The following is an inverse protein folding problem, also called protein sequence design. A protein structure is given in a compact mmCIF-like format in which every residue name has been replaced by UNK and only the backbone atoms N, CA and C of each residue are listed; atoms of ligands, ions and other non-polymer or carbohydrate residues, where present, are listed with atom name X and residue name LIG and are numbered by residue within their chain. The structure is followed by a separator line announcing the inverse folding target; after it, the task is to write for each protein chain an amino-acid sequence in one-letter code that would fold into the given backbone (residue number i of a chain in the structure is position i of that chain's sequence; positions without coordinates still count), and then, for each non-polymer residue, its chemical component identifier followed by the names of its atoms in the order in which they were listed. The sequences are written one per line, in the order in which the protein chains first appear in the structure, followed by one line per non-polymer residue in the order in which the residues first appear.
data_IF_481869965262
#
_entry.id   IF_481869965262
#
_cell.length_a   1.000
_cell.length_b   1.000
_cell.length_c   1.000
_cell.angle_alpha   90.00
_cell.angle_beta   90.00
_cell.angle_gamma   90.00
#
_symmetry.space_group_name_H-M   'P 1'
#
loop_
_entity.id
_entity.type
_entity.pdbx_description
1 polymer ?
#
# COMPACT_ATOMS: atom_id res chain seq x y z
N UNK A 1 -48.14 7.20 -4.71
CA UNK A 1 -47.14 8.21 -5.03
C UNK A 1 -46.50 8.60 -3.65
N UNK A 2 -45.27 7.83 -3.30
CA UNK A 2 -44.49 8.21 -1.72
C UNK A 2 -43.18 8.59 -2.40
N UNK A 3 -42.44 9.82 -2.34
CA UNK A 3 -41.21 10.23 -2.51
C UNK A 3 -40.59 10.05 -1.45
N UNK A 4 -39.35 8.55 -1.49
CA UNK A 4 -38.42 8.45 -0.70
C UNK A 4 -37.29 9.71 -1.32
N UNK A 5 -37.37 10.74 0.09
CA UNK A 5 -36.50 11.82 -0.09
C UNK A 5 -34.88 10.78 0.35
N UNK A 6 -34.22 10.92 -0.46
CA UNK A 6 -32.50 10.20 -0.36
C UNK A 6 -32.21 11.25 0.28
N UNK A 7 -31.92 11.22 1.66
CA UNK A 7 -30.68 11.91 2.54
C UNK A 7 -29.81 11.99 2.05
N UNK A 8 -29.03 12.76 0.82
CA UNK A 8 -27.59 12.53 0.93
C UNK A 8 -26.84 13.47 2.34
N UNK A 9 -26.62 12.62 2.92
CA UNK A 9 -25.48 13.78 4.08
C UNK A 9 -24.20 14.05 3.38
N UNK A 10 -24.34 15.29 2.88
CA UNK A 10 -23.50 15.92 2.02
C UNK A 10 -22.10 16.41 3.02
N UNK A 11 -21.24 15.52 3.92
CA UNK A 11 -20.47 15.44 4.98
C UNK A 11 -19.15 16.75 3.88
N UNK A 12 -19.45 17.37 4.48
CA UNK A 12 -18.67 18.89 4.03
C UNK A 12 -16.64 18.19 3.89
N UNK A 13 -16.25 17.66 2.89
CA UNK A 13 -14.51 17.08 2.67
C UNK A 13 -13.89 18.44 3.40
N UNK A 14 -13.21 17.79 4.40
CA UNK A 14 -12.12 19.06 5.10
C UNK A 14 -10.82 18.78 4.57
N UNK A 15 -11.07 19.69 3.63
CA UNK A 15 -9.86 20.29 2.21
C UNK A 15 -8.77 21.59 2.61
N UNK A 16 -7.80 21.26 2.72
CA UNK A 16 -6.99 22.23 2.90
C UNK A 16 -6.13 22.73 1.38
N UNK A 17 -5.99 24.05 0.97
CA UNK A 17 -5.42 24.19 -0.30
C UNK A 17 -3.73 24.44 0.07
N UNK A 18 -3.25 24.38 -1.29
CA UNK A 18 -1.98 25.10 -1.12
C UNK A 18 -1.56 26.42 -0.60
N UNK A 19 -0.43 26.59 0.39
CA UNK A 19 0.24 27.94 0.78
C UNK A 19 0.48 29.09 0.42
N UNK A 20 0.31 28.58 -1.31
CA UNK A 20 0.95 30.21 -2.06
C UNK A 20 2.13 30.22 -2.07
N UNK A 21 2.92 29.30 -1.63
CA UNK A 21 4.54 29.79 -1.53
C UNK A 21 5.66 30.57 -2.34
N UNK A 22 4.67 30.47 -3.26
CA UNK A 22 5.96 30.88 -4.85
C UNK A 22 6.30 29.54 -5.19
N UNK A 23 6.04 27.89 -4.84
CA UNK A 23 6.59 26.91 -4.75
C UNK A 23 5.69 26.43 -6.17
N UNK A 24 6.54 25.35 -6.87
CA UNK A 24 5.16 24.46 -7.92
C UNK A 24 4.58 23.67 -6.82
N UNK A 25 2.70 23.30 -6.96
CA UNK A 25 2.22 22.82 -6.52
C UNK A 25 1.83 21.59 -6.66
N UNK A 26 2.14 20.69 -5.47
CA UNK A 26 2.21 18.96 -6.21
C UNK A 26 1.28 18.40 -5.30
N UNK A 27 0.42 17.59 -5.56
CA UNK A 27 -0.69 17.00 -5.50
C UNK A 27 -0.13 15.35 -4.99
N UNK A 28 -0.42 14.76 -4.50
CA UNK A 28 0.16 13.63 -4.24
C UNK A 28 -1.37 12.52 -3.28
N UNK A 29 -1.57 11.66 -4.46
CA UNK A 29 -2.97 11.28 -4.22
C UNK A 29 -2.53 9.69 -3.46
N UNK A 30 -2.85 9.04 -2.56
CA UNK A 30 -2.86 7.70 -1.81
C UNK A 30 -4.18 7.18 -1.65
N UNK A 31 -4.13 6.15 -1.48
CA UNK A 31 -5.53 4.98 -1.30
C UNK A 31 -5.47 3.72 0.20
N UNK A 32 -4.28 3.61 -0.03
CA UNK A 32 -3.75 2.66 1.06
C UNK A 32 -2.54 2.52 1.86
N UNK A 33 -2.41 1.58 2.91
CA UNK A 33 -1.41 1.64 3.36
C UNK A 33 -0.24 0.90 2.49
N UNK A 34 -0.07 0.37 1.47
CA UNK A 34 1.50 0.01 0.84
C UNK A 34 2.00 1.26 0.55
N UNK A 35 1.11 2.12 -0.34
CA UNK A 35 1.21 3.81 -0.87
C UNK A 35 1.89 4.33 0.03
N UNK A 36 1.17 4.91 0.82
CA UNK A 36 1.87 5.61 2.13
C UNK A 36 3.16 4.91 2.70
N UNK A 37 3.45 3.65 2.96
CA UNK A 37 4.65 3.13 3.11
C UNK A 37 5.76 3.44 2.28
N UNK A 38 5.60 3.01 0.93
CA UNK A 38 6.62 3.53 -0.16
C UNK A 38 6.83 4.64 -0.30
N UNK A 39 5.77 5.59 -0.25
CA UNK A 39 5.81 7.08 -0.46
C UNK A 39 5.96 7.93 0.99
N UNK A 40 6.61 7.71 1.75
CA UNK A 40 6.82 7.85 3.11
C UNK A 40 7.92 9.03 3.02
N UNK A 41 8.93 8.67 2.69
CA UNK A 41 9.74 9.15 2.51
C UNK A 41 10.69 10.39 1.33
N UNK A 42 9.25 10.27 -0.15
CA UNK A 42 8.96 11.08 -0.89
C UNK A 42 7.98 12.11 -0.77
N UNK A 43 6.81 11.86 0.05
CA UNK A 43 5.90 12.78 0.67
C UNK A 43 6.82 13.80 1.63
N UNK A 44 7.87 13.34 3.05
CA UNK A 44 8.58 14.23 3.30
C UNK A 44 9.32 15.14 2.58
N UNK A 45 10.36 14.03 1.31
CA UNK A 45 11.50 15.01 0.34
C UNK A 45 10.56 16.61 -0.32
N UNK A 46 9.25 15.67 -0.95
CA UNK A 46 8.28 16.45 -1.63
C UNK A 46 7.86 17.69 -0.87
N UNK A 47 7.67 17.67 0.68
CA UNK A 47 7.11 18.73 1.62
C UNK A 47 8.27 20.04 1.31
N UNK A 48 9.51 19.67 1.47
CA UNK A 48 10.81 20.10 1.39
C UNK A 48 11.04 21.24 0.14
N UNK A 49 10.83 20.87 -0.76
CA UNK A 49 11.02 21.63 -2.47
C UNK A 49 9.34 22.02 -2.74
N UNK A 50 8.28 21.37 -2.83
CA UNK A 50 6.96 21.72 -3.48
C UNK A 50 6.23 22.09 -2.48
N UNK A 51 5.29 23.04 -2.93
CA UNK A 51 4.59 22.96 -1.97
C UNK A 51 3.11 22.02 -2.27
N UNK A 52 3.28 21.10 -0.95
CA UNK A 52 2.77 19.53 -1.44
C UNK A 52 1.18 19.56 -0.45
N UNK A 53 0.45 19.26 -1.16
CA UNK A 53 -1.09 18.26 -0.47
C UNK A 53 -0.95 16.70 -0.58
N UNK A 54 -0.88 16.08 0.62
CA UNK A 54 -1.17 14.62 0.55
C UNK A 54 -2.78 14.24 0.79
N UNK A 55 -3.96 13.95 -0.39
CA UNK A 55 -4.79 13.12 -0.61
C UNK A 55 -5.03 11.88 -0.20
N UNK A 56 -5.87 11.50 0.73
CA UNK A 56 -6.48 9.88 0.59
C UNK A 56 -7.59 9.79 0.11
N UNK A 57 -8.03 8.56 -0.84
CA UNK A 57 -8.87 8.51 -1.00
C UNK A 57 -9.78 7.48 -0.60
N UNK A 58 -9.47 7.23 0.97
CA UNK A 58 -10.45 7.06 1.75
C UNK A 58 -10.81 5.19 1.77
N UNK A 59 -9.91 4.23 1.06
CA UNK A 59 -10.34 3.38 0.70
C UNK A 59 -8.51 2.41 1.90
N UNK A 60 -9.58 1.49 2.61
CA UNK A 60 -9.20 0.34 4.05
C UNK A 60 -8.98 1.76 5.18
N UNK A 61 -9.56 2.98 5.50
CA UNK A 61 -9.13 3.53 6.65
C UNK A 61 -10.18 3.38 7.72
N UNK A 62 -8.98 2.37 8.47
CA UNK A 62 -9.41 2.61 9.77
C UNK A 62 -8.06 3.53 10.85
N UNK A 63 -8.86 4.29 11.12
CA UNK A 63 -7.99 5.17 11.83
C UNK A 63 -7.01 4.29 12.44
N UNK A 64 -7.19 3.22 13.30
CA UNK A 64 -6.55 2.70 14.54
C UNK A 64 -5.69 1.53 13.66
N UNK A 65 -5.60 1.41 12.62
CA UNK A 65 -4.66 0.75 11.65
C UNK A 65 -3.91 1.58 10.94
N UNK A 66 -4.39 2.89 10.03
CA UNK A 66 -3.62 3.84 9.45
C UNK A 66 -2.59 4.76 10.44
N UNK A 67 -3.03 5.55 11.24
CA UNK A 67 -2.62 6.49 12.30
C UNK A 67 -1.33 5.93 12.96
N UNK A 68 -1.02 5.11 13.19
CA UNK A 68 0.01 4.09 14.09
C UNK A 68 1.12 4.27 12.18
N UNK A 69 0.69 3.68 11.21
CA UNK A 69 1.77 4.14 10.57
C UNK A 69 2.40 5.75 10.03
N UNK A 70 1.26 6.84 9.94
CA UNK A 70 1.39 8.07 9.92
C UNK A 70 2.62 8.62 10.90
N UNK A 71 2.39 8.12 12.23
CA UNK A 71 3.43 8.10 13.33
C UNK A 71 4.81 7.33 13.04
N UNK A 72 4.68 6.20 12.77
CA UNK A 72 6.14 5.38 13.02
C UNK A 72 6.69 6.06 11.66
N UNK A 73 6.26 6.59 10.28
CA UNK A 73 6.87 6.78 9.16
C UNK A 73 7.04 8.46 9.78
N UNK A 74 6.91 8.87 10.37
CA UNK A 74 6.95 10.73 10.23
C UNK A 74 6.32 11.23 9.65
N UNK A 75 5.22 11.02 9.18
CA UNK A 75 3.86 11.62 8.39
C UNK A 75 3.13 12.65 8.67
N UNK A 76 2.84 13.46 8.38
CA UNK A 76 1.78 14.55 8.66
C UNK A 76 0.54 13.36 8.39
N UNK A 77 -0.74 14.04 8.91
CA UNK A 77 -1.93 13.56 8.39
C UNK A 77 -2.37 14.28 7.32
N UNK A 78 -3.34 13.35 6.14
CA UNK A 78 -3.45 13.67 4.71
C UNK A 78 -4.10 14.83 5.31
N UNK A 79 -3.89 15.60 4.35
CA UNK A 79 -4.39 17.51 3.84
C UNK A 79 -5.60 17.11 3.18
N UNK A 80 -5.78 16.15 2.60
CA UNK A 80 -7.47 15.86 2.12
C UNK A 80 -7.85 14.58 2.28
N UNK A 81 -8.94 14.53 2.82
CA UNK A 81 -10.07 13.10 2.44
C UNK A 81 -11.21 12.52 1.62
N UNK A 82 -10.96 12.35 0.85
CA UNK A 82 -11.80 12.20 -0.26
C UNK A 82 -12.92 11.31 0.15
N UNK A 83 -13.29 10.42 1.21
CA UNK A 83 -14.22 9.21 2.08
C UNK A 83 -14.90 8.61 0.20
N UNK A 84 -13.94 8.54 -0.96
CA UNK A 84 -14.41 7.48 -2.00
C UNK A 84 -14.79 6.06 -1.89
N UNK A 85 -14.80 5.35 -0.67
CA UNK A 85 -15.30 4.29 -0.66
C UNK A 85 -17.50 4.29 -0.76
N UNK A 86 -17.68 2.99 -1.69
CA UNK A 86 -19.09 3.20 -2.45
C UNK A 86 -18.88 2.26 -1.62
N UNK A 87 -20.73 1.61 -2.56
CA UNK A 87 -21.63 0.01 -2.09
C UNK A 87 -20.66 -0.88 -2.32
N UNK A 88 -20.24 -1.01 -3.48
CA UNK A 88 -19.35 -1.78 -4.30
C UNK A 88 -18.34 -1.46 -5.60
N UNK A 89 -17.19 -1.88 -5.58
CA UNK A 89 -16.11 -1.59 -6.11
C UNK A 89 -16.51 -0.96 -7.49
N UNK A 90 -17.38 -1.12 -8.07
CA UNK A 90 -17.50 0.30 -9.31
C UNK A 90 -17.68 1.39 -8.72
N UNK A 91 -18.80 1.81 -7.89
CA UNK A 91 -19.20 3.09 -7.11
C UNK A 91 -18.12 3.77 -6.58
N UNK A 92 -16.83 2.94 -5.74
CA UNK A 92 -15.66 2.69 -5.30
C UNK A 92 -14.61 3.83 -6.96
N UNK A 93 -14.38 3.21 -7.63
CA UNK A 93 -13.86 3.67 -8.32
C UNK A 93 -14.64 4.79 -8.95
N UNK A 94 -15.51 4.70 -9.52
CA UNK A 94 -16.33 6.09 -9.83
C UNK A 94 -16.06 7.63 -8.82
N UNK A 95 -16.33 6.88 -7.89
CA UNK A 95 -15.90 8.03 -6.84
C UNK A 95 -14.40 8.57 -6.29
N UNK A 96 -13.65 7.93 -6.68
CA UNK A 96 -12.27 8.17 -7.04
C UNK A 96 -11.91 9.47 -7.67
N UNK A 97 -12.60 8.42 -8.99
CA UNK A 97 -12.41 9.35 -10.13
C UNK A 97 -13.30 11.10 -9.78
N UNK A 98 -14.51 10.71 -9.58
CA UNK A 98 -15.21 11.86 -9.83
C UNK A 98 -14.53 12.72 -8.56
N UNK A 99 -14.40 12.50 -7.36
CA UNK A 99 -13.83 13.55 -6.18
C UNK A 99 -12.40 13.79 -6.22
N UNK A 100 -11.51 12.90 -6.61
CA UNK A 100 -10.05 13.39 -7.60
C UNK A 100 -10.37 14.75 -8.17
N UNK A 101 -11.07 14.47 -9.57
CA UNK A 101 -11.63 15.33 -10.10
C UNK A 101 -11.84 17.11 -9.40
N UNK A 102 -12.81 16.82 -8.89
CA UNK A 102 -13.46 18.24 -7.99
C UNK A 102 -12.25 18.35 -6.92
N UNK A 103 -11.16 18.21 -6.25
CA UNK A 103 -10.53 18.49 -5.56
C UNK A 103 -9.17 19.15 -6.42
N UNK A 104 -8.71 18.49 -7.68
CA UNK A 104 -7.71 19.03 -8.54
C UNK A 104 -8.96 20.20 -8.90
N UNK A 105 -10.12 20.49 -9.46
CA UNK A 105 -10.41 21.64 -9.90
C UNK A 105 -10.70 22.72 -8.98
N UNK A 106 -10.50 22.28 -7.62
CA UNK A 106 -10.65 23.82 -6.35
C UNK A 106 -9.13 23.53 -6.39
N UNK A 107 -8.22 22.85 -6.13
CA UNK A 107 -6.76 23.18 -5.38
C UNK A 107 -6.03 23.70 -6.58
N UNK A 108 -6.16 23.09 -8.17
CA UNK A 108 -5.48 24.01 -9.43
C UNK A 108 -3.96 22.88 -8.49
N UNK A 109 -3.61 21.79 -8.41
CA UNK A 109 -2.30 22.00 -8.68
C UNK A 109 -1.33 21.87 -9.82
N UNK A 110 -0.04 22.46 -9.66
CA UNK A 110 0.43 22.04 -11.14
C UNK A 110 1.39 20.85 -11.52
N UNK A 111 1.47 19.88 -10.88
CA UNK A 111 1.36 18.56 -10.91
C UNK A 111 0.57 17.19 -10.12
N UNK A 112 0.85 16.08 -10.23
CA UNK A 112 0.39 14.88 -9.58
C UNK A 112 1.58 13.66 -9.93
N UNK A 113 1.12 13.33 -8.86
CA UNK A 113 2.42 12.35 -7.82
C UNK A 113 1.31 11.34 -7.92
N UNK A 114 1.48 10.07 -8.22
CA UNK A 114 0.95 8.82 -7.49
C UNK A 114 1.90 7.31 -8.27
N UNK A 115 1.31 6.52 -7.26
CA UNK A 115 2.53 5.07 -6.90
C UNK A 115 1.19 4.22 -7.60
N UNK A 116 1.93 2.80 -7.85
CA UNK A 116 1.48 1.77 -8.07
C UNK A 116 0.43 1.60 -9.40
N UNK A 117 -0.60 0.60 -8.71
CA UNK A 117 -2.05 0.41 -9.85
C UNK A 117 -2.65 -0.17 -8.61
N UNK A 118 -2.89 0.58 -7.81
CA UNK A 118 -4.37 0.50 -6.34
C UNK A 118 -5.42 1.84 -7.31
N UNK A 119 -6.75 1.19 -7.44
CA UNK A 119 -8.03 2.34 -7.46
C UNK A 119 -7.84 3.69 -7.25
N UNK A 120 -6.65 4.11 -6.13
CA UNK A 120 -6.45 5.32 -6.13
C UNK A 120 -5.85 6.11 -7.35
N UNK A 121 -4.93 5.38 -7.94
CA UNK A 121 -4.11 5.86 -8.94
C UNK A 121 -4.99 5.71 -10.85
N UNK A 122 -6.33 5.81 -10.45
CA UNK A 122 -7.51 5.81 -11.62
C UNK A 122 -8.25 7.32 -11.34
N UNK A 123 -7.51 8.39 -10.37
CA UNK A 123 -7.47 9.68 -10.15
C UNK A 123 -6.53 10.34 -11.40
N UNK A 124 -5.76 9.84 -12.05
CA UNK A 124 -5.17 10.61 -13.07
C UNK A 124 -6.04 10.71 -14.48
N UNK A 125 -7.26 9.85 -14.50
CA UNK A 125 -8.07 10.17 -15.55
C UNK A 125 -8.46 11.97 -15.35
N UNK A 126 -8.80 12.29 -14.30
CA UNK A 126 -9.22 13.03 -13.66
C UNK A 126 -7.96 14.43 -14.49
N UNK A 127 -6.70 13.92 -14.00
CA UNK A 127 -6.04 15.21 -14.50
C UNK A 127 -5.53 15.18 -15.66
N UNK A 128 -5.81 14.14 -16.41
CA UNK A 128 -5.15 14.05 -17.91
C UNK A 128 -6.51 14.94 -18.39
N UNK A 129 -7.62 15.12 -17.80
CA UNK A 129 -9.07 15.50 -18.52
C UNK A 129 -8.68 17.01 -18.31
N UNK A 130 -8.24 17.50 -16.93
CA UNK A 130 -7.70 18.80 -16.73
C UNK A 130 -6.45 18.97 -17.03
N UNK A 131 -5.81 18.81 -18.54
CA UNK A 131 -4.64 18.93 -18.38
C UNK A 131 -3.51 19.56 -17.41
N UNK A 132 -3.92 18.33 -16.30
CA UNK A 132 -2.33 18.72 -15.21
C UNK A 132 -1.38 17.19 -15.74
N UNK A 133 -0.40 17.71 -15.08
CA UNK A 133 1.01 17.26 -15.61
C UNK A 133 0.84 15.47 -14.39
N UNK A 134 0.85 14.47 -14.93
CA UNK A 134 1.05 13.12 -14.10
C UNK A 134 2.28 12.21 -13.94
N UNK A 135 2.79 12.50 -12.64
CA UNK A 135 4.02 11.57 -12.27
C UNK A 135 3.61 10.17 -11.85
N UNK A 136 4.19 9.42 -12.54
CA UNK A 136 3.47 7.87 -12.06
C UNK A 136 5.09 7.02 -11.55
N UNK A 137 4.69 6.47 -10.26
CA UNK A 137 5.61 5.82 -9.75
C UNK A 137 5.48 4.59 -9.54
N UNK A 138 6.63 3.30 -9.97
CA UNK A 138 6.12 1.94 -9.87
C UNK A 138 5.76 2.09 -11.13
N UNK A 139 5.92 2.58 -12.43
CA UNK A 139 5.25 2.47 -13.18
C UNK A 139 6.16 0.99 -14.45
N UNK A 140 5.44 0.42 -15.22
CA UNK A 140 6.13 -0.24 -16.02
C UNK A 140 5.70 -1.86 -15.29
N UNK A 141 5.57 -2.13 -14.10
CA UNK A 141 5.13 -3.53 -13.29
C UNK A 141 4.28 -4.14 -14.48
N UNK A 142 4.48 -5.84 -14.77
CA UNK A 142 3.42 -6.68 -15.37
C UNK A 142 3.32 -7.86 -14.69
N UNK A 143 2.04 -8.44 -15.12
CA UNK A 143 1.84 -9.99 -14.28
C UNK A 143 0.94 -10.17 -15.46
N UNK A 144 1.62 -11.67 -15.81
CA UNK A 144 0.85 -12.81 -16.58
C UNK A 144 -0.50 -12.81 -16.21
N UNK A 145 -0.76 -13.01 -15.48
CA UNK A 145 -1.99 -13.14 -14.90
C UNK A 145 -2.88 -12.13 -14.99
N UNK A 146 -3.71 -12.08 -15.90
CA UNK A 146 -5.19 -10.80 -16.28
C UNK A 146 -5.66 -10.58 -15.21
N UNK A 147 -6.26 -11.18 -15.26
CA UNK A 147 -7.51 -11.80 -14.19
C UNK A 147 -6.98 -11.02 -12.88
N UNK A 148 -5.90 -10.31 -12.19
CA UNK A 148 -5.33 -9.41 -11.61
C UNK A 148 -6.02 -7.83 -11.38
N UNK A 149 -6.44 -7.69 -10.32
CA UNK A 149 -7.12 -6.24 -10.89
C UNK A 149 -6.23 -4.97 -11.28
N UNK A 150 -5.30 -5.40 -10.14
CA UNK A 150 -4.19 -4.13 -10.51
C UNK A 150 -3.63 -4.56 -11.77
N UNK A 151 -3.56 -5.22 -12.99
CA UNK A 151 -3.01 -5.26 -14.05
C UNK A 151 -3.63 -4.50 -14.90
N UNK A 152 -4.93 -4.43 -14.77
CA UNK A 152 -6.04 -3.50 -15.65
C UNK A 152 -5.52 -1.95 -15.44
N UNK A 153 -5.37 -1.40 -13.72
CA UNK A 153 -5.03 -0.19 -13.38
C UNK A 153 -3.68 0.10 -13.97
N UNK A 154 -2.53 -0.56 -13.75
CA UNK A 154 -1.70 -0.19 -14.08
C UNK A 154 -1.02 -0.09 -15.75
N UNK A 155 -1.80 -0.66 -16.47
CA UNK A 155 -1.78 -0.63 -18.23
C UNK A 155 -2.88 0.82 -18.12
N UNK A 156 -3.38 1.43 -18.00
CA UNK A 156 -4.27 2.37 -18.06
C UNK A 156 -3.04 3.54 -17.19
N UNK A 157 -2.69 3.58 -16.03
CA UNK A 157 -2.20 4.80 -15.35
C UNK A 157 -0.45 4.97 -16.16
N UNK A 158 0.03 3.70 -17.21
CA UNK A 158 1.08 3.82 -17.65
C UNK A 158 0.70 4.50 -19.24
N UNK A 159 -0.16 4.02 -19.46
CA UNK A 159 -0.72 4.70 -21.18
C UNK A 159 -0.59 6.64 -20.48
N UNK A 160 -1.65 7.02 -19.84
CA UNK A 160 -1.77 8.29 -19.80
C UNK A 160 -1.38 9.26 -18.81
N UNK A 161 0.27 8.78 -18.45
CA UNK A 161 0.89 9.83 -17.20
C UNK A 161 1.95 10.05 -18.17
N UNK A 162 2.28 11.33 -18.19
CA UNK A 162 2.83 12.26 -18.45
C UNK A 162 4.75 11.80 -18.38
N UNK A 163 4.62 11.37 -16.97
CA UNK A 163 5.89 10.63 -17.06
C UNK A 163 6.14 9.39 -16.10
N UNK A 164 6.78 8.33 -16.50
CA UNK A 164 7.17 7.23 -15.75
C UNK A 164 8.32 6.59 -15.06
N UNK A 165 8.01 6.81 -13.98
CA UNK A 165 9.03 6.54 -13.01
C UNK A 165 9.81 4.81 -12.90
N UNK A 166 9.79 3.57 -13.56
CA UNK A 166 10.20 2.52 -13.47
C UNK A 166 10.97 1.98 -12.29
N UNK A 167 11.03 0.89 -11.49
CA UNK A 167 11.74 0.51 -10.45
C UNK A 167 13.35 0.14 -10.83
N UNK A 168 12.29 -0.28 -11.93
CA UNK A 168 14.13 -1.45 -12.67
C UNK A 168 14.19 -1.46 -14.39
N UNK A 169 14.93 -1.72 -14.76
CA UNK A 169 15.50 -1.54 -16.36
C UNK A 169 14.32 -2.34 -17.19
N UNK A 170 13.69 -3.51 -16.44
CA UNK A 170 13.14 -4.49 -16.80
C UNK A 170 11.59 -4.01 -16.94
N UNK A 171 11.01 -3.36 -16.30
CA UNK A 171 10.16 -2.42 -16.25
C UNK A 171 9.80 -1.57 -17.20
N UNK A 172 11.21 -0.85 -17.29
CA UNK A 172 11.58 0.59 -18.06
C UNK A 172 11.05 0.04 -19.64
N UNK A 173 11.81 -1.27 -19.98
CA UNK A 173 11.66 -2.07 -21.19
C UNK A 173 10.07 -2.50 -21.52
N UNK A 174 9.25 -2.84 -20.92
CA UNK A 174 7.94 -2.75 -20.82
C UNK A 174 7.43 -1.57 -21.09
N UNK A 175 7.86 -0.76 -20.69
CA UNK A 175 6.77 0.70 -21.46
C UNK A 175 7.48 1.24 -23.03
N UNK A 176 8.85 0.90 -22.75
CA UNK A 176 9.14 0.75 -24.29
C UNK A 176 8.55 0.15 -25.21
N UNK A 177 8.45 -1.20 -24.94
CA UNK A 177 7.40 -2.39 -25.81
C UNK A 177 5.88 -1.57 -25.76
N UNK A 178 5.10 -0.71 -25.29
CA UNK A 178 4.06 -0.29 -25.00
C UNK A 178 3.89 1.00 -26.17
N UNK A 179 4.84 1.52 -26.65
CA UNK A 179 5.45 2.55 -27.51
C UNK A 179 5.22 3.83 -27.16
N UNK A 180 5.79 4.38 -25.49
CA UNK A 180 5.70 5.11 -25.04
C UNK A 180 7.18 5.93 -24.81
N UNK A 181 7.16 7.22 -25.21
CA UNK A 181 8.06 8.04 -25.25
C UNK A 181 9.44 7.44 -23.94
N UNK A 182 10.68 7.21 -24.59
CA UNK A 182 11.85 6.64 -23.94
C UNK A 182 12.14 8.15 -23.50
N UNK A 183 11.95 9.27 -23.62
CA UNK A 183 12.13 10.76 -22.75
C UNK A 183 11.27 11.24 -21.57
N UNK A 184 10.43 10.42 -21.50
CA UNK A 184 9.68 10.47 -20.29
C UNK A 184 9.65 9.13 -19.18
N UNK A 185 10.59 8.17 -19.69
CA UNK A 185 10.41 7.12 -18.89
C UNK A 185 12.09 7.38 -18.03
N UNK A 186 11.97 7.01 -16.67
CA UNK A 186 12.74 7.21 -15.70
C UNK A 186 13.22 6.11 -15.02
N UNK A 187 14.05 5.48 -14.86
CA UNK A 187 14.62 4.50 -13.81
C UNK A 187 15.04 4.80 -12.75
N UNK A 188 13.67 4.77 -11.14
CA UNK A 188 14.16 5.75 -10.31
C UNK A 188 15.09 4.64 -9.45
N UNK A 189 14.31 3.26 -9.14
CA UNK A 189 14.43 2.43 -8.39
C UNK A 189 13.22 2.89 -7.48
N UNK A 190 12.90 1.50 -5.93
CA UNK A 190 11.98 1.75 -5.51
C UNK A 190 12.38 2.80 -3.95
N UNK A 191 11.45 3.37 -3.96
CA UNK A 191 11.70 4.20 -2.41
C UNK A 191 11.60 3.48 -1.11
N UNK A 192 11.51 2.20 -1.21
CA UNK A 192 11.52 1.27 -0.05
C UNK A 192 12.49 1.02 0.64
N UNK A 193 13.96 0.82 -0.21
CA UNK A 193 15.22 0.89 0.53
C UNK A 193 15.32 1.92 1.01
N UNK A 194 15.18 3.16 0.85
CA UNK A 194 15.30 4.97 1.61
C UNK A 194 14.06 4.48 2.68
N UNK A 195 12.88 4.60 2.66
CA UNK A 195 11.77 4.06 3.95
C UNK A 195 12.87 3.36 4.94
N UNK A 196 13.08 2.33 4.64
CA UNK A 196 13.55 0.80 5.21
C UNK A 196 14.88 1.52 5.68
N UNK A 197 15.92 2.53 5.19
CA UNK A 197 17.21 2.55 5.73
C UNK A 197 16.79 4.28 6.99
N UNK A 198 15.84 5.15 6.72
CA UNK A 198 15.79 5.97 7.42
C UNK A 198 14.80 5.63 8.75
N UNK A 199 14.39 4.41 8.81
CA UNK A 199 13.27 3.78 10.12
C UNK A 199 14.41 2.94 10.80
N UNK A 200 15.42 2.27 10.50
CA UNK A 200 16.40 1.24 11.05
C UNK A 200 16.95 1.45 12.39
N UNK A 201 17.43 2.51 12.79
CA UNK A 201 17.03 2.81 13.88
C UNK A 201 15.89 2.59 15.12
N UNK A 202 14.92 3.00 14.73
CA UNK A 202 13.95 2.57 15.17
C UNK A 202 13.20 1.52 14.70
N UNK A 203 13.33 0.75 14.06
CA UNK A 203 12.88 -0.72 13.90
C UNK A 203 13.77 -1.76 14.86
N UNK A 204 15.02 -1.17 14.50
CA UNK A 204 16.11 -2.35 16.05
C UNK A 204 16.07 -2.04 17.26
N UNK A 205 15.42 -1.04 17.39
CA UNK A 205 14.91 -0.43 18.86
C UNK A 205 14.19 -1.34 19.30
N UNK A 206 12.87 -1.60 18.98
CA UNK A 206 11.69 -2.41 18.85
C UNK A 206 11.74 -3.20 19.87
N UNK A 207 11.14 -3.45 20.96
CA UNK A 207 11.12 -4.47 22.38
C UNK A 207 9.56 -5.55 21.87
N UNK A 208 9.17 -5.52 20.61
CA UNK A 208 8.73 -6.38 20.23
C UNK A 208 8.93 -7.84 20.13
N UNK A 209 10.06 -8.16 20.08
CA UNK A 209 10.20 -9.91 21.09
C UNK A 209 10.20 -9.92 22.45
N UNK A 210 10.11 -9.11 23.09
CA UNK A 210 10.27 -8.91 24.60
C UNK A 210 8.61 -9.16 25.03
N UNK A 211 7.43 -8.08 24.01
CA UNK A 211 6.22 -8.00 24.09
C UNK A 211 5.54 -9.25 24.09
N UNK A 212 6.20 -9.92 22.79
CA UNK A 212 5.71 -11.21 22.64
C UNK A 212 6.17 -12.52 23.14
N UNK A 213 6.76 -12.15 23.96
CA UNK A 213 7.57 -13.40 24.31
C UNK A 213 8.77 -14.02 23.65
N UNK A 214 8.83 -13.39 22.15
CA UNK A 214 9.50 -14.44 20.80
C UNK A 214 11.06 -14.42 20.78
N UNK A 215 12.02 -15.39 20.96
CA UNK A 215 13.42 -15.23 20.96
C UNK A 215 13.90 -15.38 19.39
N UNK A 216 14.69 -14.16 19.02
CA UNK A 216 15.18 -14.14 17.61
C UNK A 216 15.66 -15.47 16.83
N UNK A 217 15.71 -15.81 15.46
CA UNK A 217 16.01 -16.63 14.90
C UNK A 217 14.66 -17.95 15.11
N UNK A 218 14.27 -18.52 16.26
CA UNK A 218 13.16 -19.36 16.58
C UNK A 218 11.62 -19.13 16.39
N UNK A 219 11.34 -18.25 15.20
CA UNK A 219 10.16 -18.04 14.85
C UNK A 219 9.83 -17.97 13.32
N UNK A 220 8.77 -18.36 12.83
CA UNK A 220 8.37 -18.47 11.70
C UNK A 220 7.67 -17.07 11.79
N UNK A 221 7.39 -15.70 11.15
CA UNK A 221 6.62 -14.86 10.64
C UNK A 221 5.77 -14.59 9.51
N UNK A 222 4.19 -15.10 9.89
CA UNK A 222 3.49 -15.37 8.78
C UNK A 222 2.60 -14.26 8.76
N UNK A 223 2.43 -13.76 7.31
CA UNK A 223 1.83 -12.82 6.52
C UNK A 223 0.70 -12.96 5.53
N UNK A 224 -0.30 -13.43 6.00
CA UNK A 224 -0.95 -14.01 4.27
C UNK A 224 -2.77 -13.33 4.60
N UNK A 225 -2.81 -12.88 3.68
CA UNK A 225 -4.05 -12.04 3.66
C UNK A 225 -4.91 -11.62 2.35
N UNK A 226 -4.19 -11.87 1.28
CA UNK A 226 -5.09 -12.20 -0.03
C UNK A 226 -6.25 -12.83 -0.41
N UNK A 227 -6.44 -12.49 -1.23
CA UNK A 227 -8.46 -12.90 -0.85
C UNK A 227 -8.27 -13.68 -1.86
N UNK A 228 -7.58 -14.36 -3.18
CA UNK A 228 -7.50 -15.90 -3.27
C UNK A 228 -6.99 -16.58 -2.27
N UNK A 229 -6.27 -16.37 -1.60
CA UNK A 229 -6.24 -17.29 -0.57
C UNK A 229 -6.52 -17.36 1.06
N UNK A 230 -7.65 -16.48 0.82
CA UNK A 230 -8.10 -16.16 2.20
C UNK A 230 -10.01 -16.94 1.84
N UNK A 231 -10.63 -16.34 0.62
CA UNK A 231 -11.58 -16.39 0.45
C UNK A 231 -12.36 -17.91 -0.07
N UNK A 232 -11.32 -18.53 -1.24
CA UNK A 232 -11.53 -20.01 -1.55
C UNK A 232 -11.69 -21.16 -0.44
N UNK A 233 -12.77 -22.03 -0.10
CA UNK A 233 -12.44 -22.90 0.53
C UNK A 233 -11.48 -23.37 0.61
N UNK A 234 -11.02 -24.26 -0.65
CA UNK A 234 -9.96 -24.90 -1.35
C UNK A 234 -8.60 -24.13 -0.76
N UNK A 235 -8.29 -23.18 -1.16
CA UNK A 235 -7.27 -22.33 -1.11
C UNK A 235 -6.94 -22.17 0.54
N UNK A 236 -8.11 -21.62 1.33
CA UNK A 236 -8.23 -21.31 2.36
C UNK A 236 -7.18 -22.93 3.52
N UNK A 237 -8.17 -23.87 3.09
CA UNK A 237 -7.99 -25.09 3.73
C UNK A 237 -5.84 -25.46 3.17
N UNK A 238 -5.97 -25.55 2.42
CA UNK A 238 -4.30 -25.84 1.77
C UNK A 238 -3.41 -24.86 2.61
N UNK A 239 -3.91 -23.67 2.37
CA UNK A 239 -2.82 -22.72 3.56
C UNK A 239 -2.60 -23.32 4.37
N UNK A 240 -3.82 -23.24 5.53
CA UNK A 240 -3.70 -23.48 7.09
C UNK A 240 -3.42 -24.80 7.31
N UNK A 241 -3.29 -25.83 6.49
CA UNK A 241 -3.18 -27.43 6.38
C UNK A 241 -1.29 -26.77 6.30
N UNK A 242 -1.02 -26.53 5.20
CA UNK A 242 1.00 -26.19 5.38
C UNK A 242 1.28 -25.26 6.13
N UNK A 243 0.59 -24.64 7.19
CA UNK A 243 0.81 -24.13 8.02
C UNK A 243 1.69 -24.78 9.59
N UNK A 244 0.22 -25.51 9.41
CA UNK A 244 -0.09 -26.48 10.48
C UNK A 244 1.06 -28.01 10.52
N UNK A 245 1.69 -27.89 9.76
CA UNK A 245 2.81 -28.87 9.39
C UNK A 245 4.11 -28.16 9.06
N UNK A 246 4.19 -27.06 8.89
CA UNK A 246 5.62 -26.22 8.90
C UNK A 246 5.57 -25.58 10.71
N UNK A 247 4.77 -25.63 11.26
CA UNK A 247 4.51 -25.27 12.68
C UNK A 247 4.91 -26.89 13.32
N UNK A 248 4.74 -28.39 12.97
CA UNK A 248 5.37 -29.96 13.56
C UNK A 248 5.91 -29.74 12.60
N UNK A 249 6.26 -29.47 11.18
CA UNK A 249 7.97 -30.05 11.47
C UNK A 249 9.36 -28.85 11.88
N UNK A 250 9.32 -27.78 12.53
CA UNK A 250 9.94 -26.78 12.75
C UNK A 250 10.31 -27.22 14.20
N UNK A 251 8.98 -27.05 14.75
CA UNK A 251 8.52 -27.19 16.37
C UNK A 251 9.06 -25.50 16.95
N UNK A 252 8.76 -24.66 15.91
CA UNK A 252 8.96 -23.08 16.32
C UNK A 252 7.48 -22.67 16.37
N UNK A 253 7.00 -21.74 17.03
CA UNK A 253 5.80 -20.45 16.99
C UNK A 253 5.92 -19.91 15.82
N UNK A 254 5.06 -20.12 15.38
CA UNK A 254 4.54 -19.22 13.91
C UNK A 254 3.46 -18.32 14.47
N UNK A 255 4.28 -16.58 14.09
CA UNK A 255 3.54 -15.73 14.72
C UNK A 255 2.70 -15.37 13.43
N UNK A 256 1.74 -15.20 13.58
CA UNK A 256 0.45 -15.12 12.51
C UNK A 256 0.00 -13.30 12.35
N UNK A 257 0.61 -12.11 11.70
CA UNK A 257 0.18 -11.40 11.88
C UNK A 257 -1.44 -11.64 11.20
N UNK A 258 -2.54 -11.39 11.33
CA UNK A 258 -3.94 -12.05 11.16
C UNK A 258 -4.68 -10.86 10.86
N UNK A 259 -5.20 -10.13 9.88
CA UNK A 259 -6.05 -9.56 9.47
C UNK A 259 -7.24 -9.53 9.59
N UNK A 260 -8.25 -8.79 10.11
CA UNK A 260 -9.59 -9.14 10.74
C UNK A 260 -10.33 -9.84 10.18
N UNK A 261 -10.46 -9.72 8.37
CA UNK A 261 -10.74 -11.09 7.75
C UNK A 261 -10.86 -12.07 7.94
N UNK A 262 -9.01 -12.03 8.01
CA UNK A 262 -8.63 -13.52 7.91
C UNK A 262 -9.20 -14.18 9.36
N UNK A 263 -8.54 -13.54 10.29
CA UNK A 263 -9.33 -13.79 11.84
C UNK A 263 -10.75 -14.69 11.78
N UNK A 264 -12.03 -13.45 11.15
CA UNK A 264 -13.51 -13.69 10.97
C UNK A 264 -13.58 -14.97 10.17
N UNK A 265 -12.57 -15.29 9.50
CA UNK A 265 -12.58 -16.11 8.46
C UNK A 265 -12.28 -17.95 8.98
N UNK A 266 -11.01 -17.90 9.70
CA UNK A 266 -10.83 -19.00 10.57
C UNK A 266 -11.75 -19.12 11.84
N UNK A 267 -12.29 -18.19 12.37
CA UNK A 267 -13.54 -18.43 13.34
C UNK A 267 -14.76 -19.11 12.59
N UNK A 268 -15.07 -19.06 11.39
CA UNK A 268 -16.36 -18.95 10.80
C UNK A 268 -16.03 -20.87 9.97
N UNK A 269 -14.85 -21.04 9.83
CA UNK A 269 -14.53 -22.30 9.33
C UNK A 269 -14.57 -23.35 10.17
N UNK A 270 -14.34 -22.71 11.97
CA UNK A 270 -14.12 -24.09 12.39
C UNK A 270 -12.61 -24.64 12.12
N UNK A 271 -11.63 -24.07 11.45
CA UNK A 271 -10.83 -24.69 11.01
C UNK A 271 -9.22 -24.59 12.98
N UNK A 272 -8.79 -25.48 12.74
CA UNK A 272 -8.09 -26.32 14.37
C UNK A 272 -6.68 -25.03 13.36
N UNK A 273 -5.96 -24.45 14.22
CA UNK A 273 -4.65 -24.35 13.92
C UNK A 273 -3.94 -24.80 15.02
N UNK A 274 -2.58 -25.21 14.88
CA UNK A 274 -1.51 -25.89 15.75
C UNK A 274 -1.37 -24.81 16.77
N UNK A 275 -0.82 -25.57 18.08
CA UNK A 275 -0.60 -24.31 18.93
C UNK A 275 0.00 -23.63 19.06
N UNK A 276 1.23 -24.14 18.14
CA UNK A 276 2.36 -23.25 17.91
C UNK A 276 2.08 -22.09 17.17
N UNK A 277 0.78 -21.92 16.46
CA UNK A 277 0.38 -20.19 15.62
C UNK A 277 -0.05 -19.45 16.42
N UNK A 278 0.66 -18.72 16.80
CA UNK A 278 0.01 -17.16 17.94
C UNK A 278 -0.43 -16.37 16.92
N UNK A 279 -1.78 -16.13 16.56
CA UNK A 279 -2.65 -15.25 16.13
C UNK A 279 -2.50 -13.72 16.61
N UNK A 280 -1.89 -12.39 15.80
CA UNK A 280 -1.57 -11.55 16.66
C UNK A 280 -2.25 -10.20 15.58
N UNK A 281 -2.97 -9.10 16.00
CA UNK A 281 -3.43 -8.26 15.01
C UNK A 281 -2.48 -7.80 14.40
N UNK A 282 -2.52 -6.74 13.37
CA UNK A 282 -1.79 -6.30 12.31
C UNK A 282 -1.10 -5.46 13.02
N UNK A 283 0.75 -5.67 13.24
CA UNK A 283 1.76 -4.96 13.71
C UNK A 283 2.08 -3.34 13.69
N UNK A 284 2.50 -2.15 13.88
CA UNK A 284 2.79 -1.01 13.46
C UNK A 284 4.21 -1.22 12.06
N UNK A 285 4.58 -0.56 11.48
CA UNK A 285 5.60 -0.57 10.90
C UNK A 285 6.80 -1.15 11.47
N UNK A 286 7.31 -0.70 12.39
CA UNK A 286 8.31 -0.33 13.10
C UNK A 286 8.61 -1.93 13.82
N UNK A 287 7.72 -2.74 14.33
CA UNK A 287 7.62 -4.16 15.05
C UNK A 287 7.54 -4.97 14.37
N UNK A 288 6.57 -4.99 12.92
CA UNK A 288 6.74 -5.67 11.67
C UNK A 288 8.11 -6.09 11.39
N UNK A 289 8.47 -5.00 10.65
CA UNK A 289 9.90 -5.11 9.98
C UNK A 289 10.99 -5.52 11.42
N UNK A 290 11.01 -5.56 12.66
CA UNK A 290 11.86 -6.02 13.45
C UNK A 290 11.54 -7.27 13.59
N UNK A 291 10.10 -7.85 13.58
CA UNK A 291 10.11 -9.37 13.30
C UNK A 291 10.34 -9.96 12.75
N UNK A 292 10.26 -9.45 10.83
CA UNK A 292 11.03 -9.80 9.52
C UNK A 292 12.51 -9.89 9.94
N UNK A 293 13.56 -9.01 10.04
CA UNK A 293 14.49 -8.90 9.90
C UNK A 293 15.10 -9.87 11.35
N UNK A 294 14.87 -10.66 11.92
CA UNK A 294 14.65 -11.25 13.17
C UNK A 294 13.99 -12.97 13.54
N UNK A 295 13.11 -13.23 12.30
CA UNK A 295 12.73 -14.70 11.64
C UNK A 295 14.08 -15.31 11.49
N UNK A 296 13.08 -16.77 11.95
CA UNK A 296 14.10 -18.23 11.04
C UNK A 296 13.79 -17.77 9.86
N UNK A 297 12.51 -17.57 9.34
CA UNK A 297 11.45 -17.38 8.15
C UNK A 297 10.67 -17.04 8.13
N UNK A 298 10.10 -16.08 6.65
CA UNK A 298 9.13 -15.17 6.54
C UNK A 298 8.26 -15.94 5.55
N UNK A 299 6.80 -15.99 5.55
CA UNK A 299 6.17 -16.78 4.88
C UNK A 299 4.80 -15.73 4.82
N UNK A 300 4.72 -15.15 3.08
CA UNK A 300 4.07 -14.18 2.85
C UNK A 300 3.73 -14.45 1.67
N UNK A 301 2.46 -14.07 1.57
CA UNK A 301 1.64 -13.19 -0.24
C UNK A 301 1.82 -12.08 -0.30
N UNK A 302 2.81 -11.24 0.21
CA UNK A 302 3.00 -9.98 0.17
C UNK A 302 3.51 -9.73 -1.13
N UNK A 303 3.63 -8.75 -2.44
CA UNK A 303 4.39 -8.45 -2.72
C UNK A 303 5.72 -7.40 -2.80
N UNK A 304 5.50 -6.99 -1.65
CA UNK A 304 6.84 -6.36 -0.96
C UNK A 304 7.58 -7.25 -0.58
N UNK A 305 7.43 -8.42 0.15
CA UNK A 305 8.68 -9.05 1.02
C UNK A 305 9.92 -9.75 -0.24
N UNK A 306 9.71 -9.69 -1.61
CA UNK A 306 11.28 -10.29 -1.74
C UNK A 306 11.99 -8.40 -1.97
N UNK A 307 11.15 -7.72 -1.70
CA UNK A 307 11.81 -6.18 -2.06
C UNK A 307 12.89 -6.36 -0.73
N UNK A 308 11.52 -5.97 0.86
CA UNK A 308 11.86 -5.93 1.85
C UNK A 308 13.57 -6.85 2.13
N UNK A 309 13.09 -7.94 2.17
CA UNK A 309 14.30 -9.25 2.00
C UNK A 309 15.47 -9.03 1.51
N UNK A 310 15.50 -8.30 0.42
CA UNK A 310 16.59 -8.11 -0.22
C UNK A 310 17.73 -7.02 0.14
N UNK A 311 16.81 -5.86 0.12
CA UNK A 311 17.35 -4.91 1.56
C UNK A 311 18.19 -5.01 2.52
N UNK A 312 17.39 -6.08 3.63
CA UNK A 312 18.00 -6.60 4.80
C UNK A 312 18.59 -6.87 4.57
N UNK A 313 18.70 -8.06 3.82
CA UNK A 313 20.31 -8.84 3.40
C UNK A 313 21.43 -7.99 3.01
N UNK A 314 20.88 -7.14 2.50
CA UNK A 314 22.11 -5.91 2.01
C UNK A 314 22.66 -4.97 3.29
N UNK A 315 21.99 -4.85 4.23
CA UNK A 315 22.56 -4.75 5.48
C UNK A 315 22.63 -5.70 6.74
N UNK A 316 23.28 -6.56 6.16
CA UNK A 316 23.44 -7.72 7.41
C UNK A 316 22.39 -8.69 7.97
N UNK A 317 21.50 -8.52 7.58
CA UNK A 317 20.13 -9.87 8.62
C UNK A 317 20.16 -10.66 6.92
N UNK A 318 19.71 -11.88 7.54
CA UNK A 318 19.45 -13.04 7.18
C UNK A 318 18.70 -12.94 6.42
#
# INVERSE_FOLDING_TARGET
MNRLAQKTSNKTITMKHFADNGKLKLLIIVGTRPEIIRLAAVINKCRTYFDTLLAHTGQNYDYNLNGVFFKDLKLADPDIYMEAVGDDLGATMGNIIDKSYKVMVETKPDAVLVLGDTNSCLSVIGAKRLHIPIFHMEAGNRCKDECLPEETNRRIVDIISDVNMAYSEHARRYLADTGLPKERTYVTGSPMAEVLHQNLADIEASDIHQRLGLEKGKYILLSAHREENIDTEKNFSSLFTAINKMAEKYDMPILYSCHPRSRKRLEQSGFQLDRRVIQHEPLGFHDYNCLQMNAFAVVSDSGTLPEESSIFTSVGHP
#
